data_IF_419424425501
#
_entry.id   IF_419424425501
#
_cell.length_a   1.000
_cell.length_b   1.000
_cell.length_c   1.000
_cell.angle_alpha   90.00
_cell.angle_beta   90.00
_cell.angle_gamma   90.00
#
_symmetry.space_group_name_H-M   'P 1'
#
loop_
_entity.id
_entity.type
_entity.pdbx_description
1 polymer ?
#
# COMPACT_ATOMS: atom_id res chain seq x y z
N UNK A 1 17.50 19.59 -6.75
CA UNK A 1 18.38 18.28 -7.41
C UNK A 1 18.20 17.64 -6.74
N UNK A 2 17.54 16.30 -7.18
CA UNK A 2 17.09 14.73 -6.78
C UNK A 2 18.15 13.89 -6.02
N UNK A 3 18.01 13.66 -4.61
CA UNK A 3 18.45 12.69 -4.27
C UNK A 3 17.62 12.22 -3.20
N UNK A 4 16.26 11.96 -3.40
CA UNK A 4 15.49 10.86 -2.53
C UNK A 4 15.66 9.16 -2.93
N UNK A 5 17.07 8.83 -2.44
CA UNK A 5 16.98 7.32 -2.43
C UNK A 5 16.57 7.06 -1.20
N UNK A 6 14.92 6.77 -1.39
CA UNK A 6 14.23 5.90 0.07
C UNK A 6 14.72 4.56 -0.34
N UNK A 7 15.39 3.96 -0.25
CA UNK A 7 16.08 2.67 -0.40
C UNK A 7 15.31 2.06 1.18
N UNK A 8 14.32 1.50 0.84
CA UNK A 8 13.17 0.76 1.01
C UNK A 8 12.33 -0.30 0.29
N UNK A 9 13.31 -1.15 -0.18
CA UNK A 9 13.05 -2.09 -1.08
C UNK A 9 13.79 -3.10 -0.14
N UNK A 10 12.97 -3.35 1.09
CA UNK A 10 13.24 -4.98 1.41
C UNK A 10 11.32 -5.03 2.33
N UNK A 11 10.59 -5.29 1.47
CA UNK A 11 8.80 -6.16 1.67
C UNK A 11 9.16 -7.10 0.57
N UNK A 12 9.88 -7.70 0.44
CA UNK A 12 10.05 -8.83 -0.40
C UNK A 12 9.86 -10.15 0.98
N UNK A 13 9.23 -10.87 0.76
CA UNK A 13 9.49 -12.10 1.95
C UNK A 13 8.01 -11.68 3.26
N UNK A 14 7.20 -11.63 2.94
CA UNK A 14 5.83 -12.26 4.20
C UNK A 14 4.87 -12.38 3.68
N UNK A 15 3.89 -13.82 2.84
CA UNK A 15 3.07 -13.36 2.14
C UNK A 15 2.82 -14.76 1.38
N UNK A 16 3.72 -16.14 1.13
CA UNK A 16 3.31 -17.07 0.88
C UNK A 16 2.46 -17.75 1.42
N UNK A 17 0.88 -17.47 1.78
CA UNK A 17 0.35 -18.56 2.10
C UNK A 17 -1.36 -18.04 2.16
N UNK A 18 -1.73 -17.39 1.31
CA UNK A 18 -3.33 -17.03 1.23
C UNK A 18 -3.48 -17.17 -0.31
N UNK A 19 -4.03 -18.28 -0.51
CA UNK A 19 -4.26 -18.58 -1.98
C UNK A 19 -5.72 -18.09 -2.18
N UNK A 20 -6.21 -17.27 -1.10
CA UNK A 20 -7.39 -16.29 -1.40
C UNK A 20 -6.49 -15.09 -0.96
N UNK A 21 -6.82 -14.10 -2.07
CA UNK A 21 -5.85 -12.35 -1.67
C UNK A 21 -6.99 -11.62 -1.02
N UNK A 22 -6.25 -11.60 0.34
CA UNK A 22 -6.96 -10.59 0.48
C UNK A 22 -7.89 -10.05 0.30
N UNK A 23 -9.50 -9.12 0.74
CA UNK A 23 -10.35 -8.54 -0.22
C UNK A 23 -9.18 -6.85 -0.12
N UNK A 24 -8.95 -6.21 -1.24
CA UNK A 24 -8.27 -5.17 -0.99
C UNK A 24 -9.25 -4.16 0.23
N UNK A 25 -10.12 -4.11 0.71
CA UNK A 25 -11.01 -3.53 1.57
C UNK A 25 -10.32 -3.93 3.02
N UNK A 26 -10.30 -5.51 3.29
CA UNK A 26 -9.51 -5.73 4.90
C UNK A 26 -7.83 -5.43 4.49
N UNK A 27 -7.43 -5.76 3.56
CA UNK A 27 -6.00 -4.64 3.72
C UNK A 27 -5.62 -3.32 3.68
N UNK A 28 -6.66 -2.54 3.19
CA UNK A 28 -7.18 -1.22 3.39
C UNK A 28 -7.19 -0.72 5.03
N UNK A 29 -8.04 -1.68 5.37
CA UNK A 29 -8.25 -1.18 6.60
C UNK A 29 -7.54 -1.53 7.97
N UNK A 30 -6.54 -2.62 7.41
CA UNK A 30 -5.41 -2.86 8.60
C UNK A 30 -4.03 -1.55 8.27
N UNK A 31 -4.27 -1.16 7.13
CA UNK A 31 -3.20 -0.03 6.71
C UNK A 31 -3.65 1.39 6.98
N UNK A 32 -4.72 1.40 7.71
CA UNK A 32 -5.75 2.45 7.50
C UNK A 32 -5.29 2.55 9.43
N UNK A 33 -6.05 1.53 10.07
CA UNK A 33 -5.63 1.83 11.11
C UNK A 33 -4.25 1.60 11.91
N UNK A 34 -3.15 1.22 11.19
CA UNK A 34 -1.55 1.33 11.67
C UNK A 34 -1.17 2.84 11.26
N UNK A 35 -1.81 3.52 10.61
CA UNK A 35 -1.67 4.81 9.93
C UNK A 35 -1.91 5.57 10.77
N UNK A 36 -3.32 5.39 11.56
CA UNK A 36 -4.31 5.79 12.79
C UNK A 36 -3.23 5.91 14.20
N UNK A 37 -3.03 4.92 14.05
CA UNK A 37 -1.98 4.11 15.72
C UNK A 37 -0.78 4.89 15.66
N UNK A 38 -0.23 5.28 14.04
CA UNK A 38 1.10 6.27 14.31
C UNK A 38 0.52 7.69 14.36
N UNK A 39 -0.74 7.87 14.16
CA UNK A 39 -0.88 9.52 14.61
C UNK A 39 -0.94 10.07 13.13
N UNK A 40 -0.34 9.15 12.01
CA UNK A 40 -1.73 10.25 10.25
C UNK A 40 -2.18 10.46 10.49
N UNK A 41 -2.70 11.62 9.83
CA UNK A 41 -3.62 12.32 9.55
C UNK A 41 -3.92 12.87 8.63
N UNK A 42 -4.72 13.01 7.86
CA UNK A 42 -5.09 13.48 6.43
C UNK A 42 -4.60 12.75 5.54
N UNK A 43 -4.89 11.16 5.55
CA UNK A 43 -4.32 10.42 4.33
C UNK A 43 -5.84 9.98 3.67
N UNK A 44 -5.38 9.71 2.32
CA UNK A 44 -6.52 8.89 1.68
C UNK A 44 -5.42 7.45 1.14
N UNK A 45 -6.64 6.34 1.11
CA UNK A 45 -5.98 5.16 0.94
C UNK A 45 -6.71 4.62 -0.13
N UNK A 46 -6.50 4.56 -1.75
CA UNK A 46 -7.11 3.95 -3.02
C UNK A 46 -6.47 2.98 -3.47
N UNK A 47 -7.34 2.17 -3.95
CA UNK A 47 -7.07 0.72 -4.59
C UNK A 47 -7.45 0.91 -5.72
N UNK A 48 -5.91 0.77 -7.02
CA UNK A 48 -5.90 1.01 -8.20
C UNK A 48 -5.33 0.01 -8.62
N UNK A 49 -5.13 -0.21 -10.07
CA UNK A 49 -4.48 -1.28 -10.72
C UNK A 49 -3.16 -1.47 -10.63
N UNK A 50 -2.49 -2.82 -10.45
CA UNK A 50 -1.37 -2.62 -10.98
C UNK A 50 -0.44 -2.30 -12.39
N UNK A 51 0.34 -0.69 -11.60
CA UNK A 51 1.10 -0.07 -12.64
C UNK A 51 -0.13 1.22 -12.84
N UNK A 52 -0.82 1.29 -12.57
CA UNK A 52 -1.65 2.56 -12.56
C UNK A 52 -1.80 3.57 -10.69
N UNK A 53 -0.56 3.19 -10.21
CA UNK A 53 0.39 3.86 -8.97
C UNK A 53 0.90 4.98 -9.44
N UNK A 54 1.25 4.93 -10.43
CA UNK A 54 1.98 7.00 -11.06
C UNK A 54 2.67 7.24 -10.13
N UNK A 55 2.60 8.59 -9.53
CA UNK A 55 3.41 9.24 -8.18
C UNK A 55 2.88 9.19 -6.98
N UNK A 56 2.24 7.77 -6.94
CA UNK A 56 1.25 7.83 -5.60
C UNK A 56 2.01 6.56 -4.53
N UNK A 57 1.98 7.08 -3.45
CA UNK A 57 3.25 5.73 -2.36
C UNK A 57 2.05 4.38 -2.30
N UNK A 58 2.70 3.56 -3.04
CA UNK A 58 2.24 2.02 -2.89
C UNK A 58 2.81 1.64 -1.48
N UNK A 59 1.24 1.69 -0.70
CA UNK A 59 1.90 1.11 0.91
C UNK A 59 0.68 -0.14 0.96
N UNK A 60 0.48 -1.14 -0.64
CA UNK A 60 0.15 -2.31 -0.14
C UNK A 60 -0.04 -2.87 -1.54
N UNK A 61 -0.26 -4.51 -1.93
CA UNK A 61 -0.94 -4.89 -2.88
C UNK A 61 -1.75 -5.94 -2.25
N UNK A 62 -2.80 -5.89 -3.33
CA UNK A 62 -4.11 -7.10 -2.79
C UNK A 62 -4.65 -7.88 -4.24
N UNK A 63 -5.79 -8.36 -4.41
CA UNK A 63 -5.99 -9.44 -5.42
C UNK A 63 -4.59 -10.04 -6.09
N UNK A 64 -4.06 -10.88 -5.21
CA UNK A 64 -3.00 -11.66 -5.63
C UNK A 64 -1.82 -10.57 -6.49
N UNK A 65 -1.58 -9.86 -6.00
CA UNK A 65 -1.07 -8.55 -6.55
C UNK A 65 -1.40 -8.18 -8.15
N UNK A 66 -2.95 -8.01 -8.53
CA UNK A 66 -3.78 -7.37 -9.91
C UNK A 66 -4.16 -5.82 -9.25
N UNK A 67 -4.11 -5.49 -7.98
CA UNK A 67 -4.45 -3.94 -7.34
C UNK A 67 -3.28 -3.63 -6.10
N UNK A 68 -3.45 -2.55 -6.19
CA UNK A 68 -2.45 -1.91 -6.07
C UNK A 68 -3.02 -0.49 -4.99
N UNK A 69 -2.93 -0.87 -3.62
CA UNK A 69 -3.21 0.33 -2.73
C UNK A 69 -2.04 1.53 -2.59
N UNK A 70 -2.73 2.85 -2.95
CA UNK A 70 -1.99 4.02 -2.78
C UNK A 70 -2.17 4.87 -1.98
N UNK A 71 -1.28 5.23 -1.57
CA UNK A 71 -1.34 6.46 -0.63
C UNK A 71 -1.44 7.89 -0.72
N UNK A 72 -2.13 8.65 -0.33
CA UNK A 72 -2.51 9.95 -0.82
C UNK A 72 -2.44 10.80 0.57
N UNK A 73 -1.88 11.63 0.29
CA UNK A 73 -1.55 12.60 1.59
C UNK A 73 -1.85 14.03 0.75
N UNK A 74 -2.89 14.43 1.99
CA UNK A 74 -3.88 16.01 1.45
C UNK A 74 -3.09 17.20 1.88
#
# INVERSE_FOLDING_TARGET
MKKFILAVGLLSLAGTALAAGKPCEELKSEIAAKLDAKGVAGYSLEIVDKGAAADLQVVGTCEGGSKEIVYKRG
#
